data_IF_783914410469
#
_entry.id   IF_783914410469
#
_cell.length_a   1.000
_cell.length_b   1.000
_cell.length_c   1.000
_cell.angle_alpha   90.00
_cell.angle_beta   90.00
_cell.angle_gamma   90.00
#
_symmetry.space_group_name_H-M   'P 1'
#
loop_
_entity.id
_entity.type
_entity.pdbx_description
1 polymer ?
#
# COMPACT_ATOMS: atom_id res chain seq x y z
N UNK A 1 -14.62 33.41 -7.35
CA UNK A 1 -13.92 31.98 -6.83
C UNK A 1 -13.10 31.34 -8.01
N UNK A 2 -11.58 31.64 -7.91
CA UNK A 2 -10.68 31.09 -8.47
C UNK A 2 -10.53 29.27 -8.52
N UNK A 3 -10.67 28.86 -8.97
CA UNK A 3 -10.45 27.40 -8.93
C UNK A 3 -9.28 26.63 -8.84
N UNK A 4 -9.25 26.35 -7.27
CA UNK A 4 -7.57 25.94 -6.91
C UNK A 4 -7.20 24.61 -7.53
N UNK A 5 -6.08 24.83 -8.55
CA UNK A 5 -5.72 24.07 -9.55
C UNK A 5 -3.96 23.89 -8.95
N UNK A 6 -3.81 22.46 -9.03
CA UNK A 6 -2.40 22.50 -8.45
C UNK A 6 -1.61 22.70 -10.27
N UNK A 7 -1.81 22.43 -10.98
CA UNK A 7 -1.06 22.85 -12.29
C UNK A 7 -1.86 23.71 -13.23
N UNK A 8 -0.91 24.77 -13.76
CA UNK A 8 -1.83 26.11 -14.71
C UNK A 8 -2.21 25.72 -16.10
N UNK A 9 -1.92 24.58 -16.62
CA UNK A 9 -1.86 24.66 -17.83
C UNK A 9 -3.03 22.94 -18.06
N UNK A 10 -3.92 22.70 -18.87
CA UNK A 10 -4.40 21.53 -19.12
C UNK A 10 -4.79 21.56 -20.43
N UNK A 11 -4.36 20.40 -20.95
CA UNK A 11 -4.28 20.00 -22.65
C UNK A 11 -5.53 19.30 -22.67
N UNK A 12 -6.44 19.29 -23.62
CA UNK A 12 -7.40 18.01 -23.62
C UNK A 12 -7.44 17.90 -25.18
N UNK A 13 -7.66 16.62 -25.17
CA UNK A 13 -7.54 16.21 -26.38
C UNK A 13 -8.90 15.14 -26.98
N UNK A 14 -9.51 14.78 -27.81
CA UNK A 14 -10.38 14.29 -27.92
C UNK A 14 -10.03 12.38 -28.23
N UNK A 15 -10.87 11.32 -27.79
CA UNK A 15 -11.01 10.02 -28.23
C UNK A 15 -12.65 9.83 -28.24
N UNK A 16 -11.96 8.13 -28.92
CA UNK A 16 -13.16 7.87 -29.39
C UNK A 16 -13.31 6.56 -28.23
N UNK A 17 -14.45 6.11 -27.96
CA UNK A 17 -14.83 5.24 -27.09
C UNK A 17 -13.99 3.69 -26.65
N UNK A 18 -13.71 3.29 -27.84
CA UNK A 18 -12.45 1.99 -27.90
C UNK A 18 -11.01 2.29 -27.33
N UNK A 19 -11.10 4.00 -27.53
CA UNK A 19 -9.48 4.24 -27.40
C UNK A 19 -9.54 4.75 -25.96
N UNK A 20 -10.53 5.48 -25.48
CA UNK A 20 -11.02 5.55 -23.82
C UNK A 20 -10.97 4.34 -22.89
N UNK A 21 -11.60 3.23 -23.40
CA UNK A 21 -11.31 1.69 -22.89
C UNK A 21 -10.26 1.59 -22.84
N UNK A 22 -9.06 1.54 -24.34
CA UNK A 22 -7.84 1.17 -24.06
C UNK A 22 -7.18 1.84 -23.00
N UNK A 23 -6.92 2.94 -22.76
CA UNK A 23 -6.65 3.60 -21.94
C UNK A 23 -7.22 3.95 -20.47
N UNK A 24 -8.52 3.45 -20.36
CA UNK A 24 -8.71 2.93 -18.78
C UNK A 24 -7.98 1.79 -18.59
N UNK A 25 -8.29 0.70 -19.35
CA UNK A 25 -7.58 -0.69 -19.24
C UNK A 25 -6.01 -0.76 -19.08
N UNK A 26 -5.24 -0.01 -19.39
CA UNK A 26 -4.11 0.60 -19.62
C UNK A 26 -3.44 1.24 -18.57
N UNK A 27 -4.12 1.84 -17.93
CA UNK A 27 -4.14 2.86 -16.59
C UNK A 27 -4.41 2.02 -15.08
N UNK A 28 -5.58 1.14 -15.32
CA UNK A 28 -5.95 0.13 -14.03
C UNK A 28 -4.70 -0.90 -13.74
N UNK A 29 -4.41 -1.69 -15.26
CA UNK A 29 -3.35 -2.21 -14.75
C UNK A 29 -2.03 -1.72 -14.35
N UNK A 30 -1.94 -0.11 -14.08
CA UNK A 30 -0.71 0.28 -13.50
C UNK A 30 -1.28 0.97 -12.39
N UNK A 31 -2.79 0.53 -11.41
CA UNK A 31 -2.88 1.25 -10.70
C UNK A 31 -2.74 2.94 -10.73
N UNK A 32 -3.20 3.59 -12.21
CA UNK A 32 -3.07 4.74 -11.94
C UNK A 32 -4.65 5.37 -12.43
N UNK A 33 -5.11 6.79 -12.52
CA UNK A 33 -5.97 7.18 -13.13
C UNK A 33 -5.72 7.49 -14.68
N UNK A 34 -6.65 7.45 -15.91
CA UNK A 34 -6.39 7.82 -16.97
C UNK A 34 -5.40 9.11 -17.21
N UNK A 35 -6.14 10.14 -16.74
CA UNK A 35 -5.18 11.54 -16.88
C UNK A 35 -3.72 11.14 -16.10
N UNK A 36 -3.17 10.66 -14.99
CA UNK A 36 -1.89 10.49 -14.83
C UNK A 36 -1.06 9.19 -15.21
N UNK A 37 -1.69 8.14 -15.87
CA UNK A 37 -1.40 7.45 -16.60
C UNK A 37 -0.49 8.32 -18.16
N UNK A 38 -1.89 8.94 -19.02
CA UNK A 38 -1.41 9.42 -20.06
C UNK A 38 0.03 10.80 -19.95
N UNK A 39 -0.19 11.48 -18.57
CA UNK A 39 0.91 12.66 -18.40
C UNK A 39 1.92 11.66 -18.27
N UNK A 40 2.10 10.43 -17.27
CA UNK A 40 3.71 10.07 -16.99
C UNK A 40 3.69 8.97 -18.51
N UNK A 41 3.16 8.72 -19.33
CA UNK A 41 4.10 8.71 -20.47
C UNK A 41 4.04 9.09 -21.80
N UNK A 42 3.55 10.34 -21.78
CA UNK A 42 3.94 11.73 -22.40
C UNK A 42 5.45 12.08 -21.87
N UNK A 43 5.59 11.82 -20.59
CA UNK A 43 6.63 12.28 -20.01
C UNK A 43 7.93 10.98 -20.45
N UNK A 44 8.01 10.05 -21.14
CA UNK A 44 8.19 9.27 -20.95
C UNK A 44 8.90 8.31 -19.70
N UNK A 45 7.94 7.87 -18.73
CA UNK A 45 8.37 7.43 -17.62
C UNK A 45 7.77 6.30 -17.74
N UNK A 46 8.74 4.96 -17.72
CA UNK A 46 8.62 3.53 -17.74
C UNK A 46 7.44 3.18 -16.69
N UNK A 47 6.09 3.31 -17.20
CA UNK A 47 5.18 2.54 -16.12
C UNK A 47 4.99 0.97 -16.60
N UNK A 48 5.50 0.42 -15.24
CA UNK A 48 5.20 -0.69 -14.96
C UNK A 48 4.14 -1.42 -14.15
N UNK A 49 3.48 -2.28 -14.28
CA UNK A 49 2.88 -3.06 -13.98
C UNK A 49 2.88 -3.57 -12.13
N UNK A 50 2.57 -2.69 -11.29
CA UNK A 50 2.72 -3.16 -9.77
C UNK A 50 3.26 -4.97 -9.75
N UNK A 51 3.95 -5.15 -8.95
CA UNK A 51 4.18 -7.12 -8.31
C UNK A 51 2.51 -6.93 -7.86
N UNK A 52 2.17 -6.46 -7.60
CA UNK A 52 0.52 -7.01 -6.63
C UNK A 52 -0.48 -6.16 -6.83
N UNK A 53 -1.20 -6.84 -7.24
CA UNK A 53 -2.72 -6.07 -7.85
C UNK A 53 -3.27 -5.15 -6.51
N UNK A 54 -4.28 -4.37 -6.96
CA UNK A 54 -4.56 -3.64 -5.63
C UNK A 54 -5.52 -4.09 -4.85
N UNK A 55 -5.55 -5.14 -5.61
CA UNK A 55 -7.20 -6.01 -4.44
C UNK A 55 -5.83 -6.71 -2.96
N UNK A 56 -5.15 -7.33 -3.66
CA UNK A 56 -4.18 -7.70 -2.95
C UNK A 56 -3.64 -6.89 -2.37
N UNK A 57 -2.94 -5.76 -2.60
CA UNK A 57 -2.66 -4.60 -1.60
C UNK A 57 -3.20 -4.01 -0.50
N UNK A 58 -4.88 -3.94 -1.07
CA UNK A 58 -5.57 -3.69 0.18
C UNK A 58 -5.75 -5.04 1.47
N UNK A 59 -5.87 -6.03 0.34
CA UNK A 59 -5.63 -7.28 1.48
C UNK A 59 -4.48 -7.31 2.45
N UNK A 60 -3.58 -7.20 1.99
CA UNK A 60 -2.08 -7.40 2.99
C UNK A 60 -2.16 -5.74 3.70
N UNK A 61 -2.70 -5.16 3.72
CA UNK A 61 -2.91 -3.89 4.32
C UNK A 61 -4.26 -3.60 5.00
N UNK A 62 -4.89 -4.84 5.26
CA UNK A 62 -5.60 -5.33 6.01
C UNK A 62 -5.24 -6.29 7.77
N UNK A 63 -4.71 -7.08 6.85
CA UNK A 63 -3.32 -7.79 7.61
C UNK A 63 -2.91 -7.42 8.15
N UNK A 64 -2.16 -6.45 7.95
CA UNK A 64 -0.82 -5.54 8.61
C UNK A 64 -1.47 -4.71 9.68
N UNK A 65 -2.42 -4.14 9.22
CA UNK A 65 -2.95 -3.96 10.24
C UNK A 65 -3.82 -4.09 11.47
N UNK A 66 -4.14 -5.66 11.14
CA UNK A 66 -4.70 -6.65 12.07
C UNK A 66 -3.28 -6.73 13.05
N UNK A 67 -2.25 -7.13 12.56
CA UNK A 67 -0.99 -7.05 13.46
C UNK A 67 -0.37 -6.16 14.00
N UNK A 68 -0.47 -4.92 13.69
CA UNK A 68 -0.20 -3.54 14.09
C UNK A 68 -1.29 -3.77 15.16
N UNK A 69 -2.46 -3.71 15.46
CA UNK A 69 -3.93 -3.48 16.55
C UNK A 69 -3.20 -4.66 17.38
N UNK A 70 -3.13 -5.74 17.13
CA UNK A 70 -2.23 -6.73 18.43
C UNK A 70 -1.67 -6.41 19.07
N UNK A 71 -0.51 -5.92 18.28
CA UNK A 71 1.07 -5.41 18.65
C UNK A 71 1.11 -4.17 19.92
N UNK A 72 -0.01 -3.25 19.41
CA UNK A 72 -0.60 -2.36 20.30
C UNK A 72 -1.23 -2.61 21.41
N UNK A 73 -1.97 -3.46 21.54
CA UNK A 73 -2.65 -4.10 22.39
C UNK A 73 -1.77 -4.66 23.61
N UNK A 74 -0.89 -5.66 23.35
CA UNK A 74 0.11 -5.91 23.79
C UNK A 74 1.16 -5.08 24.73
N UNK A 75 1.66 -3.92 23.54
CA UNK A 75 2.36 -2.87 24.40
C UNK A 75 1.59 -1.90 25.39
N UNK A 76 0.28 -1.89 25.13
CA UNK A 76 -0.35 -1.34 26.25
C UNK A 76 -0.95 -2.00 27.58
N UNK A 77 -0.82 -2.74 27.49
CA UNK A 77 -0.79 -4.28 28.43
C UNK A 77 0.27 -4.28 28.90
N UNK A 78 1.23 -4.08 28.55
CA UNK A 78 2.78 -4.37 29.31
C UNK A 78 2.89 -2.91 29.87
N UNK A 79 2.84 -1.61 29.32
CA UNK A 79 2.56 -0.27 30.05
C UNK A 79 1.82 -0.56 30.82
N UNK A 80 1.02 -0.99 31.20
CA UNK A 80 0.04 -0.89 32.31
C UNK A 80 0.35 -1.57 33.74
N UNK A 81 0.91 -2.17 33.64
CA UNK A 81 1.49 -3.04 34.71
C UNK A 81 3.18 -2.82 35.02
N UNK A 82 2.72 -2.77 36.19
CA UNK A 82 4.79 -2.29 37.15
C UNK A 82 5.27 -3.94 37.40
N UNK A 83 4.71 -4.58 37.31
CA UNK A 83 5.31 -5.88 37.48
C UNK A 83 4.98 -6.94 36.52
N UNK A 84 6.21 -7.48 35.56
CA UNK A 84 6.03 -8.69 34.37
C UNK A 84 6.93 -9.70 34.74
N UNK A 85 6.10 -10.97 34.72
CA UNK A 85 6.96 -12.23 35.09
C UNK A 85 8.30 -12.27 34.02
N UNK A 86 9.48 -12.88 34.33
CA UNK A 86 10.57 -13.19 33.66
C UNK A 86 10.17 -13.98 32.49
N UNK A 87 8.84 -14.72 32.65
CA UNK A 87 8.23 -16.07 31.82
C UNK A 87 7.31 -15.57 30.97
N UNK A 88 6.81 -14.25 31.45
CA UNK A 88 5.86 -13.73 30.52
C UNK A 88 6.76 -12.67 29.65
N UNK A 89 7.59 -12.13 30.21
CA UNK A 89 8.34 -11.55 28.74
C UNK A 89 9.33 -12.31 28.31
N UNK A 90 9.80 -13.19 28.31
CA UNK A 90 10.76 -13.80 27.75
C UNK A 90 9.86 -14.99 26.34
N UNK A 91 8.14 -15.05 26.88
CA UNK A 91 7.07 -16.01 25.79
C UNK A 91 6.58 -14.45 24.92
N UNK A 92 6.84 -13.17 25.22
CA UNK A 92 6.46 -12.10 24.84
C UNK A 92 7.14 -11.35 23.47
N UNK A 93 8.90 -11.87 23.67
CA UNK A 93 10.29 -11.37 23.03
C UNK A 93 9.92 -12.34 22.12
N UNK A 94 9.77 -14.03 22.36
CA UNK A 94 9.66 -14.53 21.17
C UNK A 94 8.72 -14.60 20.50
N UNK A 95 7.17 -13.78 20.67
CA UNK A 95 6.20 -13.91 19.74
C UNK A 95 6.27 -12.86 18.99
N UNK A 96 7.17 -12.12 19.47
CA UNK A 96 7.49 -10.65 18.85
C UNK A 96 8.86 -10.63 17.33
N UNK A 97 9.65 -11.98 17.86
CA UNK A 97 10.58 -12.34 17.07
C UNK A 97 10.00 -13.60 15.94
N UNK A 98 9.09 -13.92 15.97
CA UNK A 98 8.26 -14.89 15.34
C UNK A 98 7.13 -14.22 14.08
N UNK A 99 6.88 -13.05 14.43
CA UNK A 99 6.47 -12.05 13.69
C UNK A 99 7.35 -11.37 13.00
N UNK A 100 8.53 -10.70 13.59
CA UNK A 100 9.26 -10.52 12.95
C UNK A 100 9.64 -11.35 11.41
N UNK A 101 10.02 -12.31 11.63
CA UNK A 101 10.48 -13.89 10.75
C UNK A 101 9.20 -14.03 9.99
N UNK A 102 8.11 -14.36 10.48
CA UNK A 102 6.64 -13.80 9.31
C UNK A 102 6.46 -12.92 8.10
N UNK A 103 6.78 -11.34 9.36
CA UNK A 103 6.72 -10.48 8.08
C UNK A 103 7.93 -10.62 6.74
N UNK A 104 9.47 -10.78 7.68
CA UNK A 104 10.38 -10.81 6.70
C UNK A 104 10.38 -11.82 5.35
N UNK A 105 9.38 -13.17 6.15
CA UNK A 105 9.49 -14.07 4.36
C UNK A 105 8.33 -13.51 3.70
N UNK A 106 7.31 -12.57 4.28
CA UNK A 106 6.10 -12.32 3.20
C UNK A 106 6.89 -10.73 2.70
N UNK A 107 7.64 -10.36 3.21
CA UNK A 107 8.64 -9.25 2.51
C UNK A 107 9.55 -9.78 1.22
N UNK A 108 10.25 -11.09 1.51
CA UNK A 108 10.82 -11.66 0.19
C UNK A 108 10.00 -12.04 -0.90
N UNK A 109 9.05 -12.52 -0.30
CA UNK A 109 7.72 -12.60 -1.36
C UNK A 109 7.71 -11.94 -2.13
N UNK A 110 7.40 -10.17 -1.73
CA UNK A 110 6.92 -9.63 -2.99
C UNK A 110 7.89 -8.48 -3.18
N UNK A 111 9.25 -8.55 -2.96
CA UNK A 111 10.47 -7.84 -3.40
C UNK A 111 10.59 -8.22 -4.58
#
# INVERSE_FOLDING_TARGET
MSENRSEAKQIKFRVSEDEFQRLTLMADNVGMSVPAFVKAKAHGVRVRQPKIDRKGAIEIARELRAVGTNLNQVAKWCNAREQVSEQELERLNYNIEQIKKGLEKAWQQLS
#
